data_IF_962238676580
#
_entry.id   IF_962238676580
#
_cell.length_a   1.000
_cell.length_b   1.000
_cell.length_c   1.000
_cell.angle_alpha   90.00
_cell.angle_beta   90.00
_cell.angle_gamma   90.00
#
_symmetry.space_group_name_H-M   'P 1'
#
loop_
_entity.id
_entity.type
_entity.pdbx_description
1 polymer ?
#
# COMPACT_ATOMS: atom_id res chain seq x y z
N UNK A 1 -25.88 43.82 39.77
CA UNK A 1 -25.20 43.53 38.47
C UNK A 1 -25.31 42.07 38.89
N UNK A 2 -26.26 41.44 38.10
CA UNK A 2 -26.40 39.67 38.34
C UNK A 2 -25.67 39.43 36.91
N UNK A 3 -24.19 38.35 37.52
CA UNK A 3 -23.43 37.98 36.29
C UNK A 3 -24.58 36.96 35.28
N UNK A 4 -24.46 37.61 33.77
CA UNK A 4 -24.70 37.16 33.04
C UNK A 4 -24.62 35.67 32.34
N UNK A 5 -25.72 34.75 32.33
CA UNK A 5 -25.31 33.24 32.07
C UNK A 5 -24.23 33.03 30.66
N UNK A 6 -23.20 31.96 30.80
CA UNK A 6 -22.74 31.70 29.37
C UNK A 6 -23.64 31.41 28.43
N UNK A 7 -23.27 31.52 27.24
CA UNK A 7 -23.74 31.39 26.24
C UNK A 7 -24.16 29.78 26.34
N UNK A 8 -25.09 29.41 25.80
CA UNK A 8 -25.99 28.28 25.66
C UNK A 8 -24.93 26.91 24.41
N UNK A 9 -24.47 26.20 24.24
CA UNK A 9 -23.85 25.70 23.09
C UNK A 9 -24.71 25.17 22.17
N UNK A 10 -24.12 25.83 20.61
CA UNK A 10 -24.83 26.12 19.69
C UNK A 10 -25.20 24.61 19.63
N UNK A 11 -26.67 24.84 19.34
CA UNK A 11 -27.84 23.25 19.11
C UNK A 11 -26.79 22.91 17.61
N UNK A 12 -27.28 21.80 17.75
CA UNK A 12 -26.90 20.98 16.49
C UNK A 12 -28.26 21.42 15.29
N UNK A 13 -27.53 21.52 14.03
CA UNK A 13 -28.17 22.60 13.00
C UNK A 13 -28.75 21.12 12.75
N UNK A 14 -30.49 20.97 12.54
CA UNK A 14 -30.78 19.91 12.56
C UNK A 14 -31.20 19.80 10.52
N UNK A 15 -30.49 20.23 10.02
CA UNK A 15 -30.13 20.39 8.44
C UNK A 15 -28.65 19.81 8.53
N UNK A 16 -28.19 19.57 9.42
CA UNK A 16 -26.81 19.30 9.33
C UNK A 16 -27.04 17.50 8.68
N UNK A 17 -26.57 17.07 7.50
CA UNK A 17 -26.83 15.75 7.08
C UNK A 17 -26.45 14.52 8.05
N UNK A 18 -27.67 13.73 8.14
CA UNK A 18 -27.22 12.83 9.17
C UNK A 18 -26.22 11.79 8.41
N UNK A 19 -25.38 11.32 9.59
CA UNK A 19 -24.08 11.02 9.37
C UNK A 19 -24.32 9.27 9.42
N UNK A 20 -24.63 9.28 7.66
CA UNK A 20 -24.88 7.84 7.17
C UNK A 20 -23.93 7.45 6.41
N UNK A 21 -23.74 5.97 7.53
CA UNK A 21 -22.52 5.66 6.94
C UNK A 21 -22.63 5.19 5.46
N UNK A 22 -23.79 4.65 5.29
CA UNK A 22 -23.66 4.02 3.68
C UNK A 22 -23.84 4.87 2.55
N UNK A 23 -23.95 6.29 3.02
CA UNK A 23 -24.15 7.63 1.69
C UNK A 23 -23.93 7.24 0.57
N UNK A 24 -22.62 6.78 0.35
CA UNK A 24 -22.15 5.80 -1.19
C UNK A 24 -22.22 5.33 -1.66
N UNK A 25 -22.96 3.95 -0.71
CA UNK A 25 -23.42 2.87 -1.35
C UNK A 25 -24.50 2.82 -1.97
N UNK A 26 -25.35 4.23 -1.71
CA UNK A 26 -26.66 4.35 -2.76
C UNK A 26 -26.12 4.65 -4.04
N UNK A 27 -25.10 4.81 -4.67
CA UNK A 27 -24.87 5.13 -5.82
C UNK A 27 -23.96 3.84 -6.50
N UNK A 28 -24.75 3.56 -7.43
CA UNK A 28 -24.48 2.40 -7.97
C UNK A 28 -23.30 2.10 -8.65
N UNK A 29 -22.90 3.30 -9.44
CA UNK A 29 -21.53 3.47 -9.95
C UNK A 29 -20.70 3.09 -8.77
N UNK A 30 -20.78 3.59 -7.49
CA UNK A 30 -19.52 3.51 -6.49
C UNK A 30 -19.63 2.14 -5.97
N UNK A 31 -21.02 1.48 -6.03
CA UNK A 31 -20.82 0.00 -5.46
C UNK A 31 -19.98 -1.21 -6.79
N UNK A 32 -20.08 -0.79 -7.94
CA UNK A 32 -19.29 -1.56 -8.80
C UNK A 32 -17.57 -1.16 -8.62
N UNK A 33 -17.22 0.50 -8.27
CA UNK A 33 -15.99 0.69 -8.20
C UNK A 33 -15.45 0.01 -6.88
N UNK A 34 -16.46 0.16 -6.02
CA UNK A 34 -15.47 -1.22 -4.41
C UNK A 34 -15.96 -2.68 -4.85
N UNK A 35 -16.68 -2.70 -5.35
CA UNK A 35 -16.75 -4.01 -5.84
C UNK A 35 -15.08 -5.04 -7.21
N UNK A 36 -15.14 -3.96 -7.75
CA UNK A 36 -14.09 -3.42 -8.83
C UNK A 36 -12.67 -3.83 -7.93
N UNK A 37 -12.24 -2.80 -7.50
CA UNK A 37 -11.01 -2.45 -6.57
C UNK A 37 -10.84 -3.58 -5.52
N UNK A 38 -11.92 -3.78 -4.88
CA UNK A 38 -11.99 -5.19 -3.82
C UNK A 38 -11.88 -6.23 -4.62
N UNK A 39 -12.05 -6.82 -5.68
CA UNK A 39 -11.28 -7.95 -6.00
C UNK A 39 -10.28 -7.98 -6.65
N UNK A 40 -10.22 -6.83 -7.41
CA UNK A 40 -8.23 -6.37 -8.06
C UNK A 40 -7.32 -6.53 -7.27
N UNK A 41 -7.74 -5.97 -5.71
CA UNK A 41 -7.00 -6.11 -4.34
C UNK A 41 -6.07 -7.73 -4.04
N UNK A 42 -7.54 -8.54 -4.01
CA UNK A 42 -7.69 -9.91 -3.58
C UNK A 42 -6.78 -10.55 -4.48
N UNK A 43 -7.25 -10.60 -5.56
CA UNK A 43 -6.37 -11.28 -6.63
C UNK A 43 -5.18 -10.60 -6.41
N UNK A 44 -4.29 -9.63 -6.73
CA UNK A 44 -3.04 -8.96 -6.82
C UNK A 44 -2.11 -9.49 -5.75
N UNK A 45 -3.06 -9.39 -3.98
CA UNK A 45 -2.36 -10.43 -2.73
C UNK A 45 -2.50 -11.73 -3.50
N UNK A 46 -3.45 -12.55 -3.25
CA UNK A 46 -3.66 -13.96 -4.07
C UNK A 46 -1.80 -13.82 -4.95
N UNK A 47 -1.58 -13.58 -6.24
CA UNK A 47 -0.99 -13.74 -7.17
C UNK A 47 0.77 -13.43 -6.44
N UNK A 48 0.75 -11.90 -5.43
CA UNK A 48 1.87 -11.74 -4.97
C UNK A 48 2.31 -12.97 -4.05
N UNK A 49 1.69 -13.62 -3.29
CA UNK A 49 1.82 -14.66 -2.63
C UNK A 49 2.57 -16.36 -2.98
N UNK A 50 1.82 -16.43 -5.00
CA UNK A 50 1.90 -17.05 -5.43
C UNK A 50 3.00 -16.94 -6.05
N UNK A 51 3.15 -16.34 -6.31
CA UNK A 51 4.45 -16.11 -7.21
C UNK A 51 5.86 -15.46 -6.51
N UNK A 52 5.77 -14.65 -5.08
CA UNK A 52 6.96 -15.01 -4.49
C UNK A 52 7.19 -16.15 -3.96
N UNK A 53 6.59 -17.33 -3.75
CA UNK A 53 6.39 -18.61 -3.13
C UNK A 53 7.17 -19.71 -4.27
N UNK A 54 6.33 -19.53 -5.78
CA UNK A 54 6.99 -20.22 -6.76
C UNK A 54 8.45 -20.19 -7.34
N UNK A 55 8.74 -18.36 -6.96
CA UNK A 55 10.22 -18.20 -7.77
C UNK A 55 11.07 -18.41 -6.65
N UNK A 56 10.61 -18.39 -5.54
CA UNK A 56 11.49 -18.84 -4.49
C UNK A 56 12.05 -20.06 -4.29
N UNK A 57 11.19 -21.31 -4.38
CA UNK A 57 11.18 -22.99 -4.13
C UNK A 57 12.00 -23.27 -5.95
N UNK A 58 11.41 -22.30 -7.38
CA UNK A 58 12.76 -22.90 -7.88
C UNK A 58 13.88 -21.75 -7.87
N UNK A 59 14.21 -21.71 -7.73
CA UNK A 59 15.94 -20.54 -7.50
C UNK A 59 16.39 -20.97 -5.81
N UNK A 60 15.70 -20.91 -5.02
CA UNK A 60 16.32 -20.99 -3.49
C UNK A 60 17.11 -20.11 -3.71
N UNK A 61 17.05 -18.60 -4.61
CA UNK A 61 18.17 -17.65 -3.95
C UNK A 61 17.01 -16.06 -3.83
N UNK A 62 17.22 -15.69 -2.57
CA UNK A 62 16.67 -14.64 -1.86
C UNK A 62 16.50 -12.78 -3.15
N UNK A 63 17.84 -13.35 -3.90
CA UNK A 63 18.22 -11.95 -4.56
C UNK A 63 16.47 -12.29 -5.36
N UNK A 64 16.28 -13.27 -6.18
CA UNK A 64 15.11 -13.45 -6.86
C UNK A 64 13.82 -13.19 -6.79
N UNK A 65 13.52 -13.20 -5.33
CA UNK A 65 12.36 -11.96 -4.89
C UNK A 65 12.87 -10.50 -4.54
N UNK A 66 13.75 -10.23 -4.39
CA UNK A 66 14.46 -8.78 -4.56
C UNK A 66 14.19 -8.05 -5.57
N UNK A 67 14.29 -9.24 -7.04
CA UNK A 67 13.98 -9.30 -8.39
C UNK A 67 12.34 -8.58 -8.76
N UNK A 68 12.01 -9.33 -8.12
CA UNK A 68 10.55 -9.12 -8.30
C UNK A 68 10.03 -7.97 -7.43
N UNK A 69 10.30 -7.26 -6.62
CA UNK A 69 10.20 -5.57 -6.20
C UNK A 69 11.00 -5.14 -7.60
N UNK A 70 11.95 -4.96 -8.12
CA UNK A 70 12.73 -4.12 -8.93
C UNK A 70 11.85 -4.44 -10.15
N UNK A 71 11.59 -5.57 -10.57
CA UNK A 71 10.48 -5.54 -11.78
C UNK A 71 9.24 -5.16 -12.02
N UNK A 72 9.12 -4.40 -10.55
CA UNK A 72 7.76 -3.57 -10.44
C UNK A 72 8.00 -2.62 -10.37
N UNK A 73 8.41 -1.70 -9.67
CA UNK A 73 9.28 -0.42 -9.72
C UNK A 73 9.61 0.06 -10.89
N UNK A 74 10.64 -0.74 -11.36
CA UNK A 74 11.28 0.30 -12.75
C UNK A 74 9.85 0.65 -13.70
N UNK A 75 8.94 -0.15 -14.20
CA UNK A 75 8.19 0.39 -15.06
C UNK A 75 7.08 1.08 -14.36
N UNK A 76 7.01 1.00 -12.72
CA UNK A 76 5.85 1.81 -12.12
C UNK A 76 6.63 3.17 -12.00
N UNK A 77 7.68 3.52 -11.88
CA UNK A 77 8.73 4.90 -11.57
C UNK A 77 8.45 5.56 -13.18
N UNK A 78 9.22 4.41 -13.88
CA UNK A 78 9.24 5.08 -15.91
C UNK A 78 8.61 5.44 -16.30
N UNK A 79 7.08 4.86 -15.99
CA UNK A 79 5.96 5.37 -16.96
C UNK A 79 4.84 6.05 -15.58
N UNK A 80 4.95 6.26 -15.00
CA UNK A 80 3.79 6.63 -13.40
C UNK A 80 3.59 8.65 -14.41
N UNK A 81 4.83 9.45 -14.34
CA UNK A 81 4.66 10.48 -15.19
C UNK A 81 3.68 10.36 -16.44
N UNK A 82 3.99 9.93 -17.51
CA UNK A 82 3.48 9.75 -18.35
C UNK A 82 1.61 9.01 -18.26
N UNK A 83 1.78 8.33 -17.47
CA UNK A 83 0.37 7.44 -17.23
C UNK A 83 -0.54 8.86 -16.51
N UNK A 84 0.11 9.50 -15.38
CA UNK A 84 -1.08 10.75 -15.09
C UNK A 84 -1.01 11.53 -16.02
N UNK A 85 -0.12 12.05 -17.15
CA UNK A 85 -0.58 12.80 -17.90
C UNK A 85 -1.72 12.33 -19.32
N UNK A 86 -1.83 10.93 -19.21
CA UNK A 86 -2.50 10.36 -19.98
C UNK A 86 -4.00 10.31 -19.54
N UNK A 87 -3.66 10.10 -17.67
CA UNK A 87 -5.03 10.12 -17.40
C UNK A 87 -6.15 11.37 -17.02
N UNK A 88 -5.22 12.42 -17.26
CA UNK A 88 -5.58 13.69 -17.39
C UNK A 88 -6.67 14.28 -18.84
N UNK A 89 -5.94 13.77 -19.90
CA UNK A 89 -6.33 13.70 -21.37
C UNK A 89 -7.33 12.78 -21.92
N UNK A 90 -7.37 11.88 -21.77
CA UNK A 90 -8.09 10.47 -22.07
C UNK A 90 -9.08 10.20 -21.40
N UNK A 91 -9.89 9.33 -21.88
CA UNK A 91 -11.31 8.77 -20.87
C UNK A 91 -10.88 7.53 -19.94
N UNK A 92 -10.81 8.27 -18.66
CA UNK A 92 -10.27 6.91 -17.25
C UNK A 92 -10.85 6.58 -17.26
N UNK A 93 -12.27 6.05 -17.38
CA UNK A 93 -12.95 4.65 -17.61
C UNK A 93 -12.14 3.88 -18.68
N UNK A 94 -11.76 4.31 -19.95
CA UNK A 94 -11.11 3.46 -20.79
C UNK A 94 -9.84 3.02 -20.58
N UNK A 95 -8.90 4.25 -19.78
CA UNK A 95 -7.78 3.62 -19.77
C UNK A 95 -7.88 2.50 -18.52
N UNK A 96 -8.53 3.24 -17.38
CA UNK A 96 -8.48 1.70 -16.00
C UNK A 96 -9.17 0.13 -17.17
N UNK A 97 -9.95 0.15 -17.53
CA UNK A 97 -10.30 -0.90 -18.60
C UNK A 97 -9.07 -1.76 -19.16
N UNK A 98 -8.60 -0.65 -19.68
CA UNK A 98 -7.21 -1.31 -20.66
C UNK A 98 -6.45 -1.59 -19.90
N UNK A 99 -5.72 -1.76 -18.51
CA UNK A 99 -5.14 -1.70 -17.41
C UNK A 99 -5.53 -2.10 -17.20
N UNK A 100 -6.77 -2.71 -16.32
CA UNK A 100 -7.20 -3.97 -15.69
C UNK A 100 -7.67 -5.70 -16.77
N UNK A 101 -7.54 -5.15 -18.18
CA UNK A 101 -7.40 -6.28 -18.74
C UNK A 101 -6.01 -7.03 -19.26
N UNK A 102 -4.94 -5.54 -18.86
CA UNK A 102 -3.73 -6.01 -19.04
C UNK A 102 -3.25 -7.15 -17.95
N UNK A 103 -4.05 -6.57 -16.66
CA UNK A 103 -3.70 -7.48 -15.50
C UNK A 103 -4.56 -9.17 -15.55
N UNK A 104 -5.48 -9.19 -16.38
CA UNK A 104 -6.19 -10.58 -16.44
C UNK A 104 -5.20 -11.03 -17.42
N UNK A 105 -4.41 -10.40 -18.70
CA UNK A 105 -3.54 -11.29 -19.39
C UNK A 105 -1.99 -11.56 -18.53
N UNK A 106 -1.83 -10.70 -17.50
CA UNK A 106 -0.80 -11.23 -16.12
C UNK A 106 -1.59 -12.11 -15.87
N UNK A 107 -2.45 -12.13 -14.91
CA UNK A 107 -3.00 -13.62 -14.64
C UNK A 107 -3.18 -14.62 -15.45
N UNK A 108 -3.51 -14.48 -16.48
CA UNK A 108 -3.86 -15.59 -17.35
C UNK A 108 -2.69 -16.26 -17.49
N UNK A 109 -1.49 -15.28 -17.62
CA UNK A 109 -0.22 -15.54 -18.15
C UNK A 109 0.47 -16.74 -16.81
N UNK A 110 0.38 -16.62 -15.68
CA UNK A 110 0.78 -17.29 -14.64
C UNK A 110 -0.01 -18.35 -14.10
N UNK A 111 -1.33 -18.60 -14.90
CA UNK A 111 -1.45 -19.59 -14.92
C UNK A 111 -1.51 -20.85 -16.17
N UNK A 112 -1.47 -19.87 -17.05
CA UNK A 112 -0.87 -20.71 -18.07
C UNK A 112 0.62 -21.52 -17.38
N UNK A 113 1.51 -20.72 -16.92
CA UNK A 113 2.91 -21.33 -16.00
C UNK A 113 2.79 -22.54 -15.61
N UNK A 114 1.68 -22.16 -14.67
CA UNK A 114 1.47 -23.61 -13.47
C UNK A 114 0.96 -24.53 -14.25
N UNK A 115 -0.11 -24.41 -15.47
CA UNK A 115 -0.76 -26.02 -15.85
C UNK A 115 0.30 -26.38 -17.36
N UNK A 116 0.71 -25.45 -17.02
CA UNK A 116 2.52 -25.83 -18.45
C UNK A 116 3.43 -25.82 -17.78
N UNK A 117 4.63 -26.47 -16.71
CA UNK A 117 5.37 -26.36 -16.20
C UNK A 117 6.60 -26.22 -17.27
N UNK A 118 6.65 -26.81 -18.88
CA UNK A 118 7.07 -26.92 -19.75
C UNK A 118 7.70 -25.54 -20.37
N UNK A 119 6.41 -24.67 -20.53
CA UNK A 119 6.81 -23.04 -20.66
C UNK A 119 8.04 -22.81 -19.84
N UNK A 120 8.52 -22.84 -18.58
CA UNK A 120 9.20 -22.47 -17.69
C UNK A 120 10.61 -23.67 -17.50
N UNK A 121 10.69 -24.72 -18.85
CA UNK A 121 12.08 -25.54 -18.70
C UNK A 121 13.37 -24.93 -19.02
N UNK A 122 13.26 -24.30 -20.71
CA UNK A 122 14.67 -23.39 -20.85
C UNK A 122 14.74 -22.10 -20.43
N UNK A 123 13.73 -20.94 -20.10
CA UNK A 123 13.75 -20.12 -19.80
C UNK A 123 13.77 -19.48 -18.65
N UNK A 124 13.55 -20.64 -17.88
CA UNK A 124 13.38 -20.57 -15.71
C UNK A 124 12.39 -19.77 -15.80
N UNK A 125 13.05 -18.73 -14.47
CA UNK A 125 11.80 -17.62 -13.57
C UNK A 125 11.96 -16.67 -14.20
N UNK A 126 12.79 -16.38 -15.78
CA UNK A 126 12.67 -15.08 -16.46
C UNK A 126 11.26 -14.80 -17.01
N UNK A 127 10.56 -15.20 -17.52
CA UNK A 127 8.56 -15.16 -17.87
C UNK A 127 8.23 -14.61 -16.61
N UNK A 128 8.54 -15.11 -15.18
CA UNK A 128 7.57 -14.29 -14.19
C UNK A 128 8.02 -12.96 -14.36
N UNK A 129 9.11 -12.57 -14.41
CA UNK A 129 9.99 -11.09 -14.19
C UNK A 129 9.16 -10.08 -15.64
N UNK A 130 9.08 -10.95 -16.72
CA UNK A 130 8.05 -10.11 -17.77
C UNK A 130 7.03 -9.73 -17.76
N UNK A 131 6.22 -10.82 -16.97
CA UNK A 131 4.70 -10.75 -16.91
C UNK A 131 3.89 -10.03 -15.53
N UNK A 132 5.60 -9.60 -14.46
CA UNK A 132 5.38 -8.20 -13.30
C UNK A 132 5.70 -6.99 -13.99
N UNK A 133 7.16 -7.25 -15.02
CA UNK A 133 7.01 -5.81 -15.36
C UNK A 133 5.76 -5.09 -15.99
N UNK A 134 5.12 -5.95 -17.36
CA UNK A 134 4.01 -5.85 -17.75
C UNK A 134 2.92 -5.15 -16.70
N UNK A 135 2.65 -6.11 -15.19
CA UNK A 135 1.66 -5.41 -14.42
C UNK A 135 2.12 -3.99 -14.04
N UNK A 136 3.25 -3.93 -13.68
CA UNK A 136 4.00 -3.11 -13.17
C UNK A 136 3.56 -1.66 -14.00
N UNK A 137 3.26 -1.73 -15.32
CA UNK A 137 3.09 -0.97 -16.34
C UNK A 137 1.74 -0.30 -16.35
N UNK A 138 0.92 -2.21 -15.90
CA UNK A 138 -0.73 -1.01 -15.97
C UNK A 138 -1.29 -1.14 -14.27
N UNK A 139 -0.47 -1.26 -13.49
CA UNK A 139 -0.83 -0.55 -12.14
C UNK A 139 -0.46 0.95 -12.41
N UNK A 140 0.47 1.51 -13.07
CA UNK A 140 1.06 3.26 -13.62
C UNK A 140 -0.27 3.48 -14.10
N UNK A 141 -0.84 3.07 -15.02
CA UNK A 141 -1.88 3.72 -15.53
C UNK A 141 -3.21 3.19 -14.79
N UNK A 142 -3.65 2.42 -14.02
CA UNK A 142 -4.34 2.20 -13.20
C UNK A 142 -4.63 3.17 -12.15
N UNK A 143 -3.73 3.26 -11.72
CA UNK A 143 -4.06 4.10 -10.26
C UNK A 143 -4.11 5.52 -10.20
N UNK A 144 -3.45 6.06 -11.34
CA UNK A 144 -4.38 8.10 -11.57
C UNK A 144 -6.18 8.23 -12.07
N UNK A 145 -5.75 7.19 -12.59
CA UNK A 145 -6.95 7.33 -13.55
C UNK A 145 -8.40 6.68 -12.65
N UNK A 146 -8.16 5.58 -12.11
CA UNK A 146 -9.41 5.27 -10.76
C UNK A 146 -9.45 6.28 -9.91
N UNK A 147 -7.90 6.49 -9.67
CA UNK A 147 -8.57 7.39 -8.28
C UNK A 147 -8.92 8.88 -8.93
N UNK A 148 -9.03 9.41 -10.12
CA UNK A 148 -9.70 10.57 -11.02
C UNK A 148 -11.00 10.19 -11.42
N UNK A 149 -11.18 9.13 -11.43
CA UNK A 149 -12.56 8.38 -11.90
C UNK A 149 -13.59 8.60 -10.58
N UNK A 150 -13.07 8.36 -9.19
CA UNK A 150 -13.65 8.10 -8.02
C UNK A 150 -14.28 9.75 -7.91
N UNK A 151 -13.57 10.57 -7.74
CA UNK A 151 -14.20 12.60 -7.97
C UNK A 151 -14.90 12.58 -8.87
N UNK A 152 -15.17 11.70 -9.92
CA UNK A 152 -16.25 11.87 -11.01
C UNK A 152 -17.82 10.94 -10.65
N UNK A 153 -17.39 9.98 -10.43
CA UNK A 153 -18.87 9.04 -9.73
C UNK A 153 -19.66 9.11 -8.45
N UNK A 154 -18.86 9.77 -7.52
CA UNK A 154 -19.49 10.40 -6.29
C UNK A 154 -19.62 11.74 -6.00
N UNK A 155 -20.83 12.34 -5.39
CA UNK A 155 -20.53 13.42 -5.38
C UNK A 155 -20.14 14.01 -4.11
N UNK A 156 -19.59 15.45 -4.13
CA UNK A 156 -18.76 15.94 -3.36
C UNK A 156 -19.43 15.84 -1.50
N UNK A 157 -20.51 15.70 -1.20
CA UNK A 157 -20.86 15.62 -0.18
C UNK A 157 -20.81 13.79 0.09
N UNK A 158 -20.58 12.89 -0.66
CA UNK A 158 -20.73 11.79 -0.58
C UNK A 158 -18.85 11.07 -0.35
N UNK A 159 -17.90 12.40 -1.00
CA UNK A 159 -16.55 12.23 -1.05
C UNK A 159 -15.70 11.36 -0.07
N UNK A 160 -15.85 12.05 0.99
CA UNK A 160 -15.18 11.76 2.62
C UNK A 160 -15.90 10.07 2.90
N UNK A 161 -17.29 9.93 2.68
CA UNK A 161 -17.66 8.43 3.23
C UNK A 161 -17.00 7.25 1.76
N UNK A 162 -17.10 7.69 0.61
CA UNK A 162 -16.86 6.80 -0.14
C UNK A 162 -15.13 6.34 -0.28
N UNK A 163 -14.14 7.78 0.53
CA UNK A 163 -13.34 7.07 0.58
C UNK A 163 -12.60 6.41 1.83
N UNK A 164 -13.70 6.66 2.81
CA UNK A 164 -13.60 5.63 3.79
C UNK A 164 -14.18 4.33 4.08
N UNK A 165 -15.21 3.64 2.88
CA UNK A 165 -15.29 2.65 2.04
C UNK A 165 -14.20 2.25 1.59
N UNK A 166 -13.81 3.31 -0.01
CA UNK A 166 -12.52 2.30 -0.52
C UNK A 166 -11.21 1.73 0.53
N UNK A 167 -11.07 2.77 1.52
CA UNK A 167 -9.86 2.71 2.48
C UNK A 167 -10.27 0.86 3.39
N UNK A 168 -11.47 0.66 3.51
CA UNK A 168 -11.34 -0.20 4.23
C UNK A 168 -11.69 -1.60 3.78
N UNK A 169 -12.41 -1.44 2.02
CA UNK A 169 -12.25 -2.43 1.62
C UNK A 169 -10.87 -2.92 1.10
N UNK A 170 -10.09 -1.87 1.21
CA UNK A 170 -8.51 -1.97 0.83
C UNK A 170 -7.79 -3.02 1.85
N UNK A 171 -7.93 -2.55 3.15
CA UNK A 171 -7.45 -3.16 4.21
C UNK A 171 -8.11 -4.69 4.54
N UNK A 172 -9.60 -4.64 3.90
CA UNK A 172 -9.96 -6.09 4.26
C UNK A 172 -9.25 -6.78 3.16
N UNK A 173 -8.98 -6.86 1.74
CA UNK A 173 -8.27 -7.21 0.71
C UNK A 173 -6.99 -7.69 1.19
N UNK A 174 -6.36 -6.20 1.77
CA UNK A 174 -4.81 -6.52 2.23
C UNK A 174 -4.71 -8.39 3.42
N UNK A 175 -5.42 -8.11 4.35
CA UNK A 175 -5.69 -9.28 4.96
C UNK A 175 -6.18 -10.57 4.61
N UNK A 176 -7.09 -10.28 3.51
CA UNK A 176 -7.91 -11.85 3.46
C UNK A 176 -7.33 -12.35 2.30
N UNK A 177 -6.85 -11.63 1.32
CA UNK A 177 -6.18 -12.13 0.02
C UNK A 177 -4.80 -12.60 0.02
N UNK A 178 -3.65 -12.75 1.34
CA UNK A 178 -2.74 -13.34 1.73
C UNK A 178 -3.24 -14.23 1.92
N UNK A 179 -4.28 -14.22 2.95
CA UNK A 179 -4.41 -15.87 3.90
C UNK A 179 -5.53 -16.39 2.20
N UNK A 180 -6.10 -16.24 1.93
CA UNK A 180 -6.53 -16.75 0.90
C UNK A 180 -5.48 -17.81 -0.03
N UNK A 181 -4.93 -16.62 -0.75
CA UNK A 181 -3.65 -17.10 -1.49
C UNK A 181 -2.81 -18.21 -1.05
N UNK A 182 -2.15 -17.93 0.22
CA UNK A 182 -1.71 -19.24 0.38
C UNK A 182 -2.18 -20.58 1.01
N UNK A 183 -3.56 -20.57 1.55
CA UNK A 183 -3.96 -21.26 1.68
C UNK A 183 -4.94 -22.21 0.67
N UNK A 184 -5.18 -21.48 -0.52
CA UNK A 184 -5.29 -22.37 -2.09
C UNK A 184 -3.81 -22.75 -2.52
N UNK A 185 -2.95 -22.12 -2.33
CA UNK A 185 -2.05 -22.75 -2.51
C UNK A 185 -1.10 -23.77 -1.69
N UNK A 186 -1.05 -23.81 -0.57
CA UNK A 186 -0.94 -25.10 0.74
C UNK A 186 -1.67 -26.57 0.57
N UNK A 187 -3.28 -25.88 0.34
CA UNK A 187 -3.92 -27.27 0.66
C UNK A 187 -5.02 -27.53 -1.24
N UNK A 188 -3.94 -26.87 -2.31
CA UNK A 188 -4.62 -27.25 -3.03
C UNK A 188 -3.59 -26.71 -4.53
N UNK A 189 -3.29 -26.46 -4.95
CA UNK A 189 -1.93 -26.34 -6.17
C UNK A 189 -2.21 -24.55 -6.63
N UNK A 190 -0.60 -24.17 -7.03
CA UNK A 190 -0.58 -22.90 -7.73
C UNK A 190 -1.47 -22.74 -8.65
N UNK A 191 -1.93 -24.17 -9.42
CA UNK A 191 -2.63 -23.81 -10.60
C UNK A 191 -4.37 -22.95 -9.86
N UNK A 192 -5.01 -23.68 -8.76
CA UNK A 192 -5.62 -23.05 -7.97
C UNK A 192 -6.22 -21.76 -7.65
N UNK A 193 -4.69 -21.52 -7.11
CA UNK A 193 -4.20 -20.27 -6.54
C UNK A 193 -4.31 -18.89 -7.56
N UNK A 194 -3.79 -19.49 -8.74
CA UNK A 194 -4.06 -18.35 -10.20
C UNK A 194 -5.15 -18.42 -11.20
N UNK A 195 -6.07 -19.69 -10.53
CA UNK A 195 -7.23 -19.64 -11.19
C UNK A 195 -8.22 -18.92 -10.56
N UNK A 196 -8.01 -18.86 -9.01
CA UNK A 196 -8.84 -17.72 -8.40
C UNK A 196 -8.82 -16.58 -8.77
N UNK A 197 -7.33 -15.95 -8.81
CA UNK A 197 -6.34 -14.30 -8.94
C UNK A 197 -7.18 -14.28 -10.15
N UNK A 198 -7.32 -15.26 -11.63
CA UNK A 198 -7.66 -14.52 -12.81
C UNK A 198 -9.52 -14.95 -12.54
N UNK A 199 -10.00 -15.62 -12.07
CA UNK A 199 -11.27 -15.08 -11.38
C UNK A 199 -11.74 -13.90 -11.42
N UNK A 200 -11.28 -13.47 -10.12
CA UNK A 200 -11.12 -12.31 -9.50
C UNK A 200 -10.80 -11.34 -9.95
N UNK A 201 -9.78 -11.68 -11.23
CA UNK A 201 -9.62 -10.51 -11.99
C UNK A 201 -10.44 -10.27 -12.77
N UNK A 202 -10.82 -11.33 -13.92
CA UNK A 202 -12.54 -11.07 -14.71
C UNK A 202 -13.19 -10.72 -14.14
N UNK A 203 -13.88 -10.63 -12.80
CA UNK A 203 -15.38 -10.00 -11.50
C UNK A 203 -14.57 -8.73 -11.58
N UNK A 204 -13.33 -8.34 -11.41
CA UNK A 204 -13.19 -6.89 -11.54
C UNK A 204 -13.15 -6.22 -12.39
N UNK A 205 -12.86 -6.78 -13.80
CA UNK A 205 -13.16 -5.66 -14.88
C UNK A 205 -14.59 -5.68 -15.22
N UNK A 206 -15.39 -6.85 -15.36
CA UNK A 206 -16.37 -7.30 -15.33
C UNK A 206 -17.60 -5.84 -14.57
N UNK A 207 -17.20 -5.67 -13.04
CA UNK A 207 -17.70 -4.83 -11.99
C UNK A 207 -17.18 -3.51 -13.03
N UNK A 208 -16.06 -3.36 -13.61
CA UNK A 208 -15.85 -1.80 -13.42
C UNK A 208 -16.15 -1.43 -15.16
N UNK A 209 -16.54 -2.28 -15.90
CA UNK A 209 -17.27 -2.10 -16.76
C UNK A 209 -18.36 -1.43 -16.85
N UNK A 210 -19.32 -2.11 -15.60
CA UNK A 210 -21.02 -2.31 -15.90
C UNK A 210 -20.74 -0.70 -15.04
N UNK A 211 -19.95 0.09 -14.89
CA UNK A 211 -19.94 1.71 -14.22
C UNK A 211 -20.27 2.62 -15.49
N UNK A 212 -21.20 3.29 -15.00
CA UNK A 212 -22.38 4.14 -16.50
C UNK A 212 -21.00 5.22 -15.89
N UNK A 213 -20.31 5.99 -17.18
CA UNK A 213 -19.57 7.03 -16.99
C UNK A 213 -19.64 7.53 -18.57
N UNK A 214 -19.81 9.11 -18.18
CA UNK A 214 -20.11 10.31 -19.37
C UNK A 214 -19.25 11.11 -18.72
N UNK A 215 -18.07 11.78 -20.03
CA UNK A 215 -17.27 11.91 -19.74
C UNK A 215 -17.12 13.40 -19.39
N UNK A 216 -17.12 13.80 -18.66
CA UNK A 216 -17.24 15.49 -18.53
C UNK A 216 -16.08 16.26 -19.05
N UNK A 217 -16.38 17.61 -19.45
CA UNK A 217 -15.54 17.82 -20.52
C UNK A 217 -14.49 18.39 -19.24
N UNK A 218 -12.99 18.61 -19.87
CA UNK A 218 -11.96 18.71 -19.81
C UNK A 218 -11.81 20.32 -18.72
N UNK A 219 -12.61 20.32 -17.70
CA UNK A 219 -12.26 22.16 -17.22
C UNK A 219 -11.06 21.89 -16.69
N UNK A 220 -10.71 23.40 -17.07
CA UNK A 220 -9.37 24.16 -16.56
C UNK A 220 -8.43 24.18 -17.26
N UNK A 221 -7.54 24.92 -17.91
CA UNK A 221 -6.03 24.59 -18.05
C UNK A 221 -5.42 23.80 -16.63
N UNK A 222 -5.07 22.99 -16.64
CA UNK A 222 -4.61 22.50 -15.90
C UNK A 222 -2.56 22.18 -15.80
N UNK A 223 -2.02 22.95 -15.10
CA UNK A 223 -0.75 22.88 -14.92
C UNK A 223 0.03 22.07 -15.42
N UNK A 224 1.05 22.09 -16.54
CA UNK A 224 1.82 21.16 -16.66
C UNK A 224 2.37 20.26 -15.34
N UNK A 225 2.46 18.84 -15.14
CA UNK A 225 2.47 17.93 -14.49
C UNK A 225 3.99 17.76 -13.74
N UNK A 226 5.00 17.66 -14.65
CA UNK A 226 6.61 18.45 -13.82
C UNK A 226 6.39 19.61 -13.06
N UNK A 227 5.85 20.87 -13.71
CA UNK A 227 5.93 21.75 -12.74
C UNK A 227 5.05 21.86 -11.44
N UNK A 228 3.62 20.95 -11.31
CA UNK A 228 2.89 21.10 -10.21
C UNK A 228 3.58 19.98 -9.40
N UNK A 229 4.52 18.61 -9.87
CA UNK A 229 5.59 18.08 -8.86
C UNK A 229 6.68 18.61 -8.53
N UNK A 230 7.74 19.52 -9.15
CA UNK A 230 8.17 20.40 -9.08
C UNK A 230 7.94 21.16 -7.80
N UNK A 231 6.84 21.80 -7.86
CA UNK A 231 6.53 22.68 -6.56
C UNK A 231 5.69 21.72 -5.65
N UNK A 232 5.76 20.73 -5.52
CA UNK A 232 4.75 20.04 -4.24
C UNK A 232 6.56 19.05 -3.94
N UNK A 233 7.51 19.01 -4.66
CA UNK A 233 9.03 18.70 -3.70
C UNK A 233 9.36 19.83 -3.73
N UNK A 234 9.57 21.11 -3.93
CA UNK A 234 10.20 22.27 -3.54
C UNK A 234 9.51 22.56 -1.92
N UNK A 235 8.17 22.91 -2.14
CA UNK A 235 7.42 22.84 -0.95
C UNK A 235 7.56 21.58 0.42
N UNK A 236 7.80 20.56 0.10
CA UNK A 236 8.49 19.12 0.98
C UNK A 236 9.44 19.51 1.23
N UNK A 237 10.60 19.94 0.48
CA UNK A 237 11.92 20.36 1.00
C UNK A 237 12.28 21.21 1.94
N UNK A 238 11.22 22.13 2.10
CA UNK A 238 11.19 23.44 2.83
C UNK A 238 10.65 23.28 3.73
N UNK A 239 9.88 22.33 4.01
CA UNK A 239 9.27 21.99 5.39
C UNK A 239 9.79 21.41 6.32
N UNK A 240 10.64 21.26 7.10
CA UNK A 240 11.71 20.12 7.68
C UNK A 240 10.67 18.92 8.68
N UNK A 241 9.77 19.97 9.63
CA UNK A 241 8.41 18.46 9.72
C UNK A 241 8.11 17.71 8.60
N UNK A 242 7.37 17.95 8.00
CA UNK A 242 7.18 17.01 6.81
C UNK A 242 8.37 16.34 5.79
N UNK A 243 9.70 16.79 5.51
CA UNK A 243 10.15 16.41 5.33
C UNK A 243 11.21 14.87 6.38
N UNK A 244 10.69 15.59 7.61
CA UNK A 244 11.13 14.39 8.41
C UNK A 244 11.08 13.58 8.29
N UNK A 245 8.88 13.50 8.18
CA UNK A 245 8.33 12.28 7.84
C UNK A 245 8.30 11.64 7.33
N UNK A 246 8.49 11.72 6.10
CA UNK A 246 8.37 11.73 4.89
C UNK A 246 9.90 10.31 4.78
N UNK A 247 10.88 11.38 5.44
CA UNK A 247 12.60 10.27 5.55
C UNK A 247 12.68 9.45 6.66
N UNK A 248 11.47 9.78 7.27
CA UNK A 248 11.74 8.16 8.32
C UNK A 248 10.64 7.19 7.99
N UNK A 249 9.87 7.67 7.47
CA UNK A 249 8.81 6.50 6.96
C UNK A 249 9.74 5.90 5.51
N UNK A 250 10.49 6.72 4.77
CA UNK A 250 10.99 5.86 3.59
C UNK A 250 12.30 5.01 3.81
N UNK A 251 13.24 5.50 5.08
CA UNK A 251 14.27 4.59 4.98
C UNK A 251 13.73 3.80 6.33
N UNK A 252 12.71 3.49 6.86
CA UNK A 252 12.44 2.49 7.90
C UNK A 252 11.71 1.35 6.93
N UNK A 253 11.03 1.74 6.00
CA UNK A 253 10.85 1.01 4.99
C UNK A 253 11.93 0.25 3.93
N UNK A 254 12.42 1.15 3.51
CA UNK A 254 13.44 0.76 2.61
C UNK A 254 14.80 0.00 3.39
N UNK A 255 14.77 -0.03 4.55
CA UNK A 255 15.60 -0.82 5.31
C UNK A 255 15.25 -1.61 5.85
N UNK A 256 13.84 -1.78 6.46
CA UNK A 256 12.97 -2.51 7.48
C UNK A 256 12.79 -3.63 6.62
N UNK A 257 12.65 -3.90 5.60
CA UNK A 257 11.82 -4.50 4.28
C UNK A 257 11.73 -6.04 4.68
N UNK A 258 10.79 -6.55 5.57
CA UNK A 258 11.10 -8.14 5.81
C UNK A 258 10.16 -8.89 5.11
N UNK A 259 9.35 -8.24 4.85
CA UNK A 259 8.19 -8.29 3.78
C UNK A 259 8.63 -9.50 2.48
N UNK A 260 9.62 -8.62 1.92
CA UNK A 260 10.16 -8.99 0.65
C UNK A 260 11.29 -10.47 0.51
N UNK A 261 11.36 -10.83 1.76
CA UNK A 261 11.56 -12.26 2.56
C UNK A 261 10.80 -13.14 3.25
N UNK A 262 9.61 -13.10 3.01
CA UNK A 262 9.01 -14.17 3.74
C UNK A 262 8.48 -15.15 3.45
N UNK A 263 8.64 -15.51 2.22
CA UNK A 263 8.91 -16.52 1.51
C UNK A 263 10.35 -17.64 2.13
N UNK A 264 11.19 -17.26 2.30
CA UNK A 264 12.42 -17.50 2.79
C UNK A 264 12.52 -18.06 4.43
N UNK A 265 11.66 -17.26 4.72
CA UNK A 265 11.39 -17.05 6.42
C UNK A 265 10.48 -18.59 6.70
N UNK A 266 9.14 -18.39 6.04
CA UNK A 266 8.06 -19.54 5.90
C UNK A 266 8.76 -20.80 5.32
N UNK A 267 10.00 -20.84 4.06
CA UNK A 267 10.45 -21.92 3.95
C UNK A 267 11.59 -22.73 5.11
N UNK A 268 12.13 -21.97 4.83
CA UNK A 268 13.85 -22.31 5.25
C UNK A 268 13.84 -22.58 6.84
N UNK A 269 12.92 -21.08 7.38
CA UNK A 269 13.90 -20.95 8.92
C UNK A 269 12.48 -21.43 9.99
N UNK A 270 11.36 -21.32 9.56
CA UNK A 270 10.17 -21.44 10.29
C UNK A 270 9.21 -23.13 9.60
N UNK A 271 9.08 -23.88 8.31
CA UNK A 271 9.13 -24.51 8.15
C UNK A 271 7.54 -24.77 7.89
N UNK A 272 6.84 -23.70 7.30
CA UNK A 272 4.97 -23.45 7.64
C UNK A 272 4.84 -23.42 5.96
N UNK A 273 5.27 -23.60 5.23
CA UNK A 273 5.22 -23.77 3.40
C UNK A 273 4.01 -22.49 2.83
N UNK A 274 3.31 -22.65 1.82
CA UNK A 274 3.12 -21.29 1.78
C UNK A 274 1.48 -20.92 1.80
N UNK A 275 0.59 -22.11 2.86
CA UNK A 275 -0.30 -21.92 3.82
C UNK A 275 0.35 -20.54 5.12
N UNK A 276 0.94 -21.07 5.27
CA UNK A 276 2.08 -20.42 6.65
C UNK A 276 2.12 -18.89 6.25
N UNK A 277 2.88 -18.83 4.94
CA UNK A 277 3.78 -17.73 4.37
C UNK A 277 2.03 -16.87 4.38
N UNK A 278 0.90 -16.99 3.73
CA UNK A 278 0.00 -16.31 3.48
C UNK A 278 -0.65 -15.98 4.56
N UNK A 279 -0.44 -16.32 5.98
CA UNK A 279 -0.84 -16.58 7.06
C UNK A 279 0.01 -14.93 7.71
N UNK A 280 1.45 -15.21 7.71
CA UNK A 280 2.65 -14.38 8.09
C UNK A 280 2.51 -12.78 7.28
N UNK A 281 2.38 -13.08 5.29
CA UNK A 281 2.39 -11.94 5.19
C UNK A 281 0.77 -11.18 5.82
N UNK A 282 -0.24 -11.94 6.08
CA UNK A 282 -1.60 -11.13 6.31
C UNK A 282 -0.88 -10.22 7.96
N UNK A 283 -0.41 -11.12 8.29
CA UNK A 283 -0.05 -10.76 9.89
C UNK A 283 0.19 -8.71 10.27
N UNK A 284 0.94 -8.04 9.00
CA UNK A 284 1.11 -6.40 9.14
C UNK A 284 -0.50 -5.79 9.22
N UNK A 285 -1.30 -6.32 8.33
CA UNK A 285 -2.38 -5.85 7.65
C UNK A 285 -3.58 -6.13 9.08
N UNK A 286 -3.67 -7.27 9.60
CA UNK A 286 -4.06 -7.22 10.64
C UNK A 286 -3.86 -6.66 12.12
N UNK A 287 -2.55 -6.21 12.06
CA UNK A 287 -1.84 -4.87 13.02
C UNK A 287 -2.30 -3.63 12.88
N UNK A 288 -2.86 -3.57 11.98
CA UNK A 288 -2.52 -2.44 11.29
C UNK A 288 -4.03 -1.92 11.27
N UNK A 289 -5.03 -2.81 11.08
CA UNK A 289 -6.75 -2.97 11.84
C UNK A 289 -7.22 -2.36 12.46
N UNK A 290 -6.48 -3.47 13.74
CA UNK A 290 -6.45 -3.40 15.24
C UNK A 290 -6.25 -1.95 15.69
N UNK A 291 -4.77 -1.64 15.29
CA UNK A 291 -4.51 -0.23 15.67
C UNK A 291 -5.50 1.49 14.89
N UNK A 292 -5.97 1.00 13.84
CA UNK A 292 -6.78 1.79 13.46
C UNK A 292 -8.17 2.18 14.13
N UNK A 293 -8.41 0.75 14.57
CA UNK A 293 -9.76 0.67 15.23
C UNK A 293 -9.60 1.65 16.82
N UNK A 294 -8.23 0.63 17.49
CA UNK A 294 -7.59 1.66 18.65
C UNK A 294 -7.71 3.08 18.68
N UNK A 295 -7.35 3.47 17.96
CA UNK A 295 -7.20 5.02 17.22
C UNK A 295 -8.64 5.98 17.24
N UNK A 296 -9.34 4.74 16.26
CA UNK A 296 -10.58 5.70 16.08
C UNK A 296 -10.92 5.80 17.66
N UNK A 297 -11.59 5.37 18.22
CA UNK A 297 -11.80 5.50 19.78
C UNK A 297 -10.95 6.42 20.95
N UNK A 298 -9.79 6.83 20.28
CA UNK A 298 -9.06 7.75 21.08
C UNK A 298 -8.79 8.91 20.75
N UNK A 299 -8.23 9.82 21.71
CA UNK A 299 -8.10 11.08 21.42
C UNK A 299 -7.34 11.50 20.84
N UNK A 300 -7.21 13.07 20.22
CA UNK A 300 -6.31 13.00 19.32
C UNK A 300 -5.07 13.17 20.23
N UNK A 301 -3.97 12.50 19.45
CA UNK A 301 -2.41 12.67 20.29
C UNK A 301 -1.94 13.74 20.11
N UNK A 302 -1.29 13.79 21.63
CA UNK A 302 -1.00 15.29 21.95
C UNK A 302 0.38 15.60 21.60
N UNK A 303 1.04 14.49 21.16
CA UNK A 303 3.15 14.49 20.92
C UNK A 303 2.98 13.45 19.62
N UNK A 304 1.98 14.13 19.10
CA UNK A 304 2.21 13.34 17.43
C UNK A 304 3.27 13.32 17.13
N UNK A 305 4.52 13.97 17.01
CA UNK A 305 6.05 13.59 16.37
C UNK A 305 6.69 12.38 17.32
N UNK A 306 6.60 12.60 18.81
CA UNK A 306 7.40 11.70 19.84
C UNK A 306 6.57 10.84 19.20
N UNK A 307 5.26 10.37 19.06
CA UNK A 307 4.16 8.96 18.78
C UNK A 307 5.23 8.36 17.81
N UNK A 308 5.23 9.54 16.62
CA UNK A 308 5.42 8.80 15.65
C UNK A 308 6.96 8.14 15.62
N UNK A 309 8.15 8.73 16.58
CA UNK A 309 9.42 8.30 15.96
C UNK A 309 9.34 7.20 16.85
N UNK A 310 8.58 6.95 18.11
CA UNK A 310 8.09 5.50 19.01
C UNK A 310 7.74 4.66 18.44
N UNK A 311 6.84 4.65 17.61
CA UNK A 311 5.93 3.65 16.54
C UNK A 311 7.12 3.15 15.50
N UNK A 312 7.62 3.57 15.04
CA UNK A 312 8.83 3.59 14.05
C UNK A 312 10.03 2.75 14.54
N UNK A 313 10.35 3.72 15.76
CA UNK A 313 11.12 2.62 16.83
C UNK A 313 10.75 0.83 17.23
N UNK A 314 9.53 1.12 17.41
CA UNK A 314 8.67 -0.25 17.31
C UNK A 314 8.78 -1.15 16.34
N UNK A 315 8.21 -0.58 15.37
CA UNK A 315 8.52 -1.22 14.07
C UNK A 315 9.77 -1.89 14.09
N UNK A 316 10.79 -1.32 14.23
CA UNK A 316 12.28 -1.57 14.29
C UNK A 316 12.78 -3.26 14.77
N UNK A 317 12.34 -2.45 16.20
CA UNK A 317 12.74 -3.91 17.02
C UNK A 317 11.46 -5.29 16.43
N UNK A 318 10.41 -4.56 16.42
CA UNK A 318 9.38 -6.19 16.19
C UNK A 318 9.59 -7.02 14.88
N UNK A 319 10.65 -5.58 13.76
CA UNK A 319 11.36 -6.62 12.71
C UNK A 319 12.38 -7.31 12.96
N UNK A 320 13.50 -6.51 14.31
CA UNK A 320 14.17 -7.45 14.28
C UNK A 320 14.15 -9.19 15.16
N UNK A 321 12.76 -8.53 15.80
CA UNK A 321 12.61 -9.77 16.90
C UNK A 321 12.16 -10.71 16.21
N UNK A 322 11.02 -10.37 14.89
CA UNK A 322 10.65 -11.49 13.36
C UNK A 322 12.14 -11.83 13.07
N UNK A 323 13.30 -11.27 12.63
CA UNK A 323 14.09 -11.78 12.34
C UNK A 323 14.97 -12.70 13.12
N UNK A 324 15.21 -12.69 14.28
CA UNK A 324 15.59 -13.67 15.69
C UNK A 324 14.50 -15.03 15.92
N UNK A 325 13.06 -14.72 15.53
CA UNK A 325 12.29 -15.51 16.18
C UNK A 325 12.31 -16.87 15.09
N UNK A 326 11.93 -18.26 15.97
CA UNK A 326 11.84 -19.51 15.29
C UNK A 326 10.72 -19.81 15.53
N UNK A 327 9.25 -19.11 15.87
CA UNK A 327 8.31 -19.33 16.74
C UNK A 327 7.48 -18.99 15.75
N UNK A 328 6.43 -19.86 14.65
CA UNK A 328 5.72 -19.10 14.26
C UNK A 328 4.51 -18.26 14.67
N UNK A 329 4.04 -18.51 15.54
CA UNK A 329 3.17 -17.76 16.56
C UNK A 329 3.26 -16.36 17.07
N UNK A 330 5.24 -16.42 17.14
CA UNK A 330 5.81 -15.39 17.96
C UNK A 330 6.07 -14.59 16.59
N UNK A 331 6.45 -15.12 15.05
CA UNK A 331 6.92 -14.51 13.84
C UNK A 331 5.25 -13.14 13.71
N UNK A 332 4.00 -14.46 13.81
CA UNK A 332 3.23 -13.51 13.45
C UNK A 332 2.12 -12.23 14.56
N UNK A 333 2.91 -13.03 15.68
CA UNK A 333 2.52 -11.44 16.60
C UNK A 333 3.80 -9.93 16.71
N UNK A 334 5.14 -11.01 16.06
CA UNK A 334 6.12 -9.55 16.15
C UNK A 334 5.61 -8.78 14.59
N UNK A 335 5.41 -9.39 13.53
CA UNK A 335 4.26 -8.84 12.17
C UNK A 335 3.65 -7.75 12.56
N UNK A 336 2.35 -8.44 13.37
CA UNK A 336 1.08 -7.50 13.90
C UNK A 336 1.76 -6.59 14.42
N UNK A 337 2.69 -6.21 15.73
CA UNK A 337 3.14 -5.61 16.00
C UNK A 337 3.79 -4.54 14.94
N UNK A 338 4.14 -4.91 14.06
CA UNK A 338 5.20 -4.33 12.95
C UNK A 338 4.14 -3.26 12.33
N UNK A 339 2.82 -3.71 11.76
CA UNK A 339 1.89 -3.52 11.53
C UNK A 339 1.27 -2.24 12.29
N UNK A 340 0.90 -2.85 13.60
CA UNK A 340 0.10 -2.29 14.38
C UNK A 340 1.06 -0.52 14.42
N UNK A 341 2.28 -0.76 14.68
CA UNK A 341 3.53 0.44 14.55
C UNK A 341 3.39 1.44 13.57
N UNK A 342 3.45 0.80 12.08
CA UNK A 342 3.95 1.38 10.87
C UNK A 342 2.35 1.82 10.86
N UNK A 343 1.23 1.83 10.99
CA UNK A 343 -0.30 2.47 11.15
C UNK A 343 -0.02 3.28 11.79
N UNK A 344 0.37 3.73 13.15
CA UNK A 344 0.21 5.07 13.99
C UNK A 344 1.18 5.73 12.83
N UNK A 345 2.36 5.52 12.38
CA UNK A 345 3.62 6.27 11.73
C UNK A 345 2.50 6.98 10.26
N UNK A 346 1.60 6.45 9.54
CA UNK A 346 1.02 6.28 8.63
C UNK A 346 0.15 7.47 8.73
N UNK A 347 -0.73 7.14 9.97
CA UNK A 347 -2.01 8.08 10.53
C UNK A 347 -1.16 9.49 10.81
N UNK A 348 -0.56 9.23 11.52
CA UNK A 348 0.02 10.47 12.11
C UNK A 348 0.80 11.66 10.71
N UNK A 349 1.76 10.99 9.89
CA UNK A 349 1.95 11.36 8.51
C UNK A 349 0.72 12.22 7.69
N UNK A 350 -0.28 11.32 7.35
CA UNK A 350 -1.41 11.91 7.00
C UNK A 350 -1.62 13.08 7.16
N UNK A 351 -2.36 13.03 8.73
CA UNK A 351 -2.60 14.00 9.15
C UNK A 351 -1.75 15.58 9.20
N UNK A 352 -0.10 15.12 9.08
CA UNK A 352 0.64 16.52 9.37
C UNK A 352 0.57 16.85 8.02
N UNK A 353 0.36 16.04 7.12
CA UNK A 353 0.60 16.60 5.53
C UNK A 353 -1.06 16.74 5.24
N UNK A 354 -2.08 16.64 5.99
CA UNK A 354 -3.18 17.48 5.78
C UNK A 354 -3.55 18.66 6.60
N UNK A 355 -2.56 19.14 7.53
CA UNK A 355 -2.73 20.37 8.12
C UNK A 355 -1.84 21.22 8.05
N UNK A 356 -0.17 21.07 7.91
CA UNK A 356 0.79 21.57 7.31
C UNK A 356 0.38 22.24 5.74
N UNK A 357 0.14 21.47 4.90
CA UNK A 357 -0.11 21.81 3.58
C UNK A 357 -1.33 22.72 3.48
N UNK A 358 -0.80 23.63 2.42
CA UNK A 358 -1.84 24.90 1.86
C UNK A 358 -3.00 23.57 0.93
N UNK A 359 -4.50 24.08 1.13
CA UNK A 359 -5.27 23.11 0.29
C UNK A 359 -4.85 23.33 -1.13
N UNK A 360 -4.05 24.33 -1.87
CA UNK A 360 -3.81 24.58 -3.53
C UNK A 360 -2.74 23.72 -3.36
N UNK A 361 -1.89 23.24 -2.26
CA UNK A 361 -0.33 22.13 -2.57
C UNK A 361 -1.18 20.94 -2.24
N UNK A 362 -1.76 21.03 -1.30
CA UNK A 362 -2.17 19.22 -1.13
C UNK A 362 -2.32 18.07 -1.99
N UNK A 363 -2.45 18.37 -2.86
CA UNK A 363 -3.03 17.48 -3.99
C UNK A 363 -1.21 16.94 -4.73
N UNK A 364 -0.18 18.14 -4.53
CA UNK A 364 1.02 18.02 -5.27
C UNK A 364 2.24 17.31 -3.74
N UNK A 365 1.77 17.70 -2.63
CA UNK A 365 2.22 17.34 -1.28
C UNK A 365 2.01 15.66 -1.29
N UNK A 366 0.82 14.98 -1.66
CA UNK A 366 0.20 13.81 -1.61
C UNK A 366 1.04 13.07 -2.92
N UNK A 367 1.30 13.64 -4.16
CA UNK A 367 1.81 12.81 -5.33
C UNK A 367 2.93 12.80 -4.51
N UNK A 368 3.73 13.66 -3.94
CA UNK A 368 5.14 13.69 -3.74
C UNK A 368 5.01 12.26 -2.46
N UNK A 369 4.01 12.58 -1.50
CA UNK A 369 4.39 11.29 -0.68
C UNK A 369 3.93 9.96 -1.01
N UNK A 370 3.02 9.74 -2.08
CA UNK A 370 2.82 8.39 -2.79
C UNK A 370 4.05 7.93 -3.59
N UNK A 371 4.89 8.99 -4.14
CA UNK A 371 6.10 8.40 -4.43
C UNK A 371 7.26 7.92 -3.65
N UNK A 372 7.16 8.63 -2.52
CA UNK A 372 8.29 7.88 -1.32
C UNK A 372 7.30 6.37 -1.02
N UNK A 373 6.76 6.27 -0.52
CA UNK A 373 5.65 5.17 -0.02
C UNK A 373 5.98 4.31 -1.52
N UNK A 374 5.92 4.39 -2.88
CA UNK A 374 6.13 3.49 -4.14
C UNK A 374 7.59 2.53 -3.96
N UNK A 375 8.25 3.98 -4.00
CA UNK A 375 9.84 3.72 -4.17
C UNK A 375 10.12 2.97 -3.25
N UNK A 376 9.84 3.45 -1.77
CA UNK A 376 10.67 3.11 -0.18
C UNK A 376 10.06 1.74 -0.39
N UNK A 377 8.89 0.66 -0.77
CA UNK A 377 8.49 -0.92 -0.92
C UNK A 377 9.46 -1.51 -1.81
N UNK A 378 9.09 -1.00 -3.34
CA UNK A 378 9.86 -1.89 -4.05
C UNK A 378 11.44 -1.72 -4.44
N UNK A 379 12.15 -0.76 -3.64
CA UNK A 379 13.33 -0.83 -3.79
C UNK A 379 13.71 -1.40 -2.78
N UNK A 380 13.25 -1.24 -1.33
CA UNK A 380 13.40 -1.91 -0.29
C UNK A 380 13.09 -3.78 -0.17
N UNK A 381 12.51 -3.89 -1.20
CA UNK A 381 12.21 -5.20 -1.42
C UNK A 381 13.16 -5.92 -2.45
N UNK A 382 13.79 -5.18 -3.70
CA UNK A 382 15.18 -5.41 -4.35
C UNK A 382 16.36 -5.27 -2.95
N UNK A 383 16.87 -4.41 -2.03
CA UNK A 383 17.78 -4.01 -1.32
C UNK A 383 17.99 -5.52 -0.52
N UNK A 384 16.24 -5.67 0.55
CA UNK A 384 16.32 -6.59 1.09
C UNK A 384 17.15 -7.85 0.29
N UNK A 385 16.61 -8.63 -0.54
CA UNK A 385 17.12 -9.50 -1.67
C UNK A 385 17.95 -9.50 -1.85
N UNK A 386 18.83 -8.49 -1.86
CA UNK A 386 20.38 -8.25 -2.52
C UNK A 386 20.94 -8.57 -1.26
N UNK A 387 21.11 -7.99 0.03
CA UNK A 387 21.49 -7.94 1.32
C UNK A 387 20.92 -9.45 1.93
N UNK A 388 20.22 -10.11 1.86
CA UNK A 388 19.45 -11.61 2.19
C UNK A 388 20.96 -12.32 1.29
N UNK A 389 21.12 -12.44 -0.06
CA UNK A 389 21.81 -13.39 -0.96
C UNK A 389 23.14 -12.93 -0.11
N UNK A 390 23.81 -11.49 0.03
CA UNK A 390 25.11 -11.66 0.28
C UNK A 390 25.34 -12.04 2.12
N UNK A 391 24.53 -11.94 2.93
CA UNK A 391 24.44 -12.38 4.49
C UNK A 391 23.20 -13.10 5.20
N UNK A 392 22.53 -13.58 4.57
CA UNK A 392 21.68 -14.29 4.70
C UNK A 392 20.61 -13.60 5.22
N UNK A 393 19.31 -14.29 5.13
CA UNK A 393 18.03 -13.58 5.80
C UNK A 393 17.88 -13.03 6.53
N UNK A 394 18.29 -13.90 7.77
CA UNK A 394 18.15 -13.41 9.26
C UNK A 394 19.22 -12.27 9.87
N UNK A 395 19.81 -12.45 9.50
CA UNK A 395 21.08 -10.90 9.21
C UNK A 395 20.48 -9.76 8.30
N UNK A 396 20.39 -10.38 7.36
CA UNK A 396 19.81 -9.23 6.47
C UNK A 396 18.02 -8.10 7.10
N UNK A 397 17.63 -8.91 7.92
CA UNK A 397 16.20 -8.91 8.65
C UNK A 397 16.50 -7.85 9.72
N UNK A 398 17.52 -8.09 10.41
CA UNK A 398 18.13 -7.67 11.82
C UNK A 398 18.89 -6.44 11.19
N UNK A 399 20.00 -6.59 10.82
CA UNK A 399 20.66 -5.33 10.42
C UNK A 399 19.28 -4.00 9.42
N UNK A 400 18.58 -5.07 8.65
CA UNK A 400 17.47 -3.80 8.09
C UNK A 400 16.59 -2.77 9.44
N UNK A 401 16.27 -3.54 10.69
CA UNK A 401 15.92 -3.29 11.48
C UNK A 401 17.13 -2.47 12.38
N UNK A 402 18.15 -2.61 12.98
CA UNK A 402 19.34 -2.09 13.54
C UNK A 402 19.32 -0.76 12.81
N UNK A 403 19.45 -0.29 11.36
CA UNK A 403 19.85 0.70 10.34
C UNK A 403 18.50 1.45 10.60
N UNK A 404 17.44 0.96 10.45
CA UNK A 404 15.69 1.68 10.91
C UNK A 404 15.99 2.21 12.22
N UNK A 405 16.77 1.77 12.97
CA UNK A 405 16.26 2.38 14.60
C UNK A 405 17.60 3.46 14.59
N UNK A 406 18.77 3.29 13.88
CA UNK A 406 19.69 4.24 13.79
C UNK A 406 18.72 5.60 12.77
N UNK A 407 18.21 5.56 11.86
CA UNK A 407 17.46 6.67 11.29
C UNK A 407 16.71 7.11 12.17
N UNK A 408 15.99 6.55 13.11
CA UNK A 408 15.06 7.09 14.29
C UNK A 408 15.92 7.97 14.94
N UNK A 409 17.41 7.63 15.65
CA UNK A 409 18.11 7.90 15.92
C UNK A 409 18.27 9.46 15.52
N UNK A 410 18.43 9.40 13.84
CA UNK A 410 19.18 10.56 13.15
C UNK A 410 18.16 11.77 13.26
N UNK A 411 16.52 11.24 13.10
CA UNK A 411 15.86 12.18 12.99
C UNK A 411 15.46 12.38 13.87
N UNK A 412 15.76 12.11 15.01
CA UNK A 412 15.29 12.44 16.47
C UNK A 412 15.99 13.85 16.80
N UNK A 413 17.40 13.56 16.32
CA UNK A 413 18.19 14.31 16.77
C UNK A 413 18.89 15.59 15.59
N UNK A 414 18.21 15.51 14.42
CA UNK A 414 18.54 16.22 13.19
C UNK A 414 17.08 17.06 13.11
N UNK A 415 15.85 17.00 12.94
CA UNK A 415 14.70 17.81 12.93
C UNK A 415 13.62 17.50 14.07
N UNK A 416 14.03 18.26 15.09
CA UNK A 416 13.74 19.12 16.40
C UNK A 416 12.24 19.57 16.13
N UNK A 417 11.96 20.24 14.27
CA UNK A 417 10.28 20.66 14.30
C UNK A 417 9.50 19.30 14.48
N UNK A 418 10.15 17.80 13.46
CA UNK A 418 9.32 16.91 13.98
C UNK A 418 9.25 16.26 15.25
N UNK A 419 10.15 15.92 16.09
CA UNK A 419 10.11 15.84 17.42
C UNK A 419 9.32 16.66 18.04
N UNK A 420 9.28 17.46 18.27
CA UNK A 420 8.86 18.78 19.41
C UNK A 420 7.06 18.93 18.78
N UNK A 421 7.05 18.67 18.08
CA UNK A 421 5.18 18.29 17.49
C UNK A 421 4.60 18.05 18.37
N UNK A 422 3.76 18.75 19.42
CA UNK A 422 2.26 18.82 19.53
C UNK A 422 1.48 18.34 19.28
N UNK A 423 0.19 18.92 19.70
CA UNK A 423 -0.78 18.61 18.92
C UNK A 423 -1.24 19.03 17.17
N UNK A 424 -1.81 18.17 16.49
CA UNK A 424 -1.99 17.92 15.33
C UNK A 424 -3.55 18.43 15.62
N UNK A 425 -3.75 19.97 15.55
CA UNK A 425 -4.92 20.51 15.59
C UNK A 425 -4.93 21.73 14.80
#
# INVERSE_FOLDING_TARGET
>A
MSPSAPPLPPQPDPTAPSRDAYASLRFPNFRWFVVSTFAMTVATQIQGIVVGWQIYTITHDPLSLGLIGLAEALPFLSVSLPAGHTADRLNRRTITLVALAAMVLCSISFLIFSVNPRVLATPGVWPFFAVIFVSGIARAFYNPARAALLAEIVPRAAYANASAWRSSAWQTAAVVGPAIGGLLYGFSSATVAYGADTTLMVISVAAFAAIRYTPQPAGAVREPLVQSLRAGIHFVFHQPAILGALTLDLFSVLLGGAEALLPVFASDILHVGPEGLGILRAAPAVGAVVMSIYIAHRRPMERAGRTMLFAVATFAIAIIGFGLSRNVVLSFGLLALSGMADNVSVVVRATLLQIMSPPEMLGRVSAVNAIFIGSSNELGAFESGVTARLLGAVPAVILGGLASLGVVGVVARTVPSLRDLKRLE
#
